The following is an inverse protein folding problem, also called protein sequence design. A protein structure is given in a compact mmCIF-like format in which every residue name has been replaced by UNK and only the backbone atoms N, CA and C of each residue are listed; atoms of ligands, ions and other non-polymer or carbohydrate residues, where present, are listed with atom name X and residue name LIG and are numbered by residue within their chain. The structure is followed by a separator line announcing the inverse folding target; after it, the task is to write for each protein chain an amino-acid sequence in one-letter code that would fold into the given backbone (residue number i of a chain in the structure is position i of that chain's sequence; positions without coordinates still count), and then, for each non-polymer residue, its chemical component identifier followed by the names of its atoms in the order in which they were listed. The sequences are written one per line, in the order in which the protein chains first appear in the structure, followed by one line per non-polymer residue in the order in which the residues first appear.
data_IF_286001084366
#
_entry.id   IF_286001084366
#
_cell.length_a   1.000
_cell.length_b   1.000
_cell.length_c   1.000
_cell.angle_alpha   90.00
_cell.angle_beta   90.00
_cell.angle_gamma   90.00
#
_symmetry.space_group_name_H-M   'P 1'
#
loop_
_entity.id
_entity.type
_entity.pdbx_description
1 polymer ?
#
# COMPACT_ATOMS: atom_id res chain seq x y z
N UNK A 1 20.15 -6.11 -22.90
CA UNK A 1 19.91 -7.57 -22.16
C UNK A 1 19.95 -7.89 -20.67
N UNK A 2 21.18 -6.59 -20.29
CA UNK A 2 21.12 -7.51 -18.46
C UNK A 2 19.83 -6.60 -17.87
N UNK A 3 18.94 -6.01 -18.06
CA UNK A 3 17.92 -5.66 -17.70
C UNK A 3 16.77 -6.15 -17.41
N UNK A 4 16.31 -6.10 -18.64
CA UNK A 4 15.14 -6.91 -18.84
C UNK A 4 14.90 -8.27 -19.63
N UNK A 5 16.30 -8.88 -19.94
CA UNK A 5 16.82 -10.54 -20.50
C UNK A 5 16.56 -10.59 -22.00
N UNK A 6 15.45 -9.64 -22.65
CA UNK A 6 14.92 -9.62 -23.70
C UNK A 6 16.23 -9.15 -24.96
N UNK A 7 16.63 -10.54 -25.64
CA UNK A 7 17.58 -10.22 -27.02
C UNK A 7 16.49 -10.28 -28.23
N UNK A 8 17.05 -9.88 -29.23
CA UNK A 8 16.91 -8.98 -30.48
C UNK A 8 16.30 -10.37 -31.44
N UNK A 9 16.73 -11.83 -31.06
CA UNK A 9 15.90 -12.97 -31.42
C UNK A 9 14.87 -12.96 -31.16
N UNK A 10 14.38 -12.37 -29.76
CA UNK A 10 12.96 -12.87 -29.05
C UNK A 10 11.80 -11.92 -29.47
N UNK A 11 12.22 -10.59 -30.53
CA UNK A 11 11.31 -10.00 -30.79
C UNK A 11 11.31 -9.27 -32.43
N UNK A 12 12.01 -10.51 -33.07
CA UNK A 12 12.67 -10.32 -34.23
C UNK A 12 11.07 -10.86 -35.10
N UNK A 13 10.09 -11.69 -34.32
CA UNK A 13 8.84 -12.38 -35.44
C UNK A 13 7.97 -11.75 -34.52
N UNK A 14 7.99 -10.70 -33.66
CA UNK A 14 6.79 -9.85 -33.00
C UNK A 14 5.84 -9.04 -33.74
N UNK A 15 4.69 -8.84 -33.34
CA UNK A 15 4.04 -7.59 -34.15
C UNK A 15 5.03 -6.00 -34.46
N UNK A 16 4.87 -5.60 -34.45
CA UNK A 16 5.36 -3.68 -34.92
C UNK A 16 4.30 -3.09 -33.89
N UNK A 17 5.48 -1.96 -33.56
CA UNK A 17 3.73 -1.17 -32.77
C UNK A 17 2.79 -0.48 -33.55
N UNK A 18 3.18 -0.13 -34.69
CA UNK A 18 2.50 0.24 -35.46
C UNK A 18 0.81 -1.07 -35.89
N UNK A 19 1.19 -2.40 -35.70
CA UNK A 19 0.34 -3.60 -36.24
C UNK A 19 -0.43 -3.59 -34.70
N UNK A 20 -0.01 -2.83 -33.93
CA UNK A 20 -1.06 -3.39 -32.40
C UNK A 20 -1.38 -1.97 -31.43
N UNK A 21 -1.19 -0.75 -32.46
CA UNK A 21 -1.70 0.82 -31.38
C UNK A 21 -2.75 0.68 -31.45
N UNK A 22 -3.63 0.31 -32.28
CA UNK A 22 -5.11 0.39 -32.26
C UNK A 22 -5.85 -0.56 -30.61
N UNK A 23 -5.12 -1.27 -31.14
CA UNK A 23 -5.48 -2.41 -29.34
C UNK A 23 -4.90 -1.84 -28.23
N UNK A 24 -3.36 -1.29 -28.29
CA UNK A 24 -2.83 -0.47 -27.50
C UNK A 24 -3.83 0.92 -26.68
N UNK A 25 -4.42 1.70 -27.93
CA UNK A 25 -5.51 2.47 -27.45
C UNK A 25 -6.75 1.94 -26.68
N UNK A 26 -7.27 1.24 -27.68
CA UNK A 26 -8.50 0.58 -27.05
C UNK A 26 -8.33 -0.22 -25.86
N UNK A 27 -6.95 -0.08 -24.90
CA UNK A 27 -6.63 -0.88 -24.06
C UNK A 27 -6.77 -0.06 -22.63
N UNK A 28 -5.88 1.22 -22.69
CA UNK A 28 -5.96 2.30 -22.21
C UNK A 28 -7.43 3.63 -22.35
N UNK A 29 -8.34 3.69 -23.00
CA UNK A 29 -8.91 4.14 -23.33
C UNK A 29 -10.07 4.40 -22.17
N UNK A 30 -10.30 5.55 -21.65
CA UNK A 30 -11.04 5.87 -20.14
C UNK A 30 -10.08 5.25 -18.95
N UNK A 31 -9.04 4.35 -19.23
CA UNK A 31 -8.74 4.08 -17.65
C UNK A 31 -7.85 5.10 -17.23
N UNK A 32 -7.39 4.60 -15.73
CA UNK A 32 -6.16 5.63 -15.04
C UNK A 32 -4.91 5.23 -14.88
N UNK A 33 -4.07 5.57 -15.40
CA UNK A 33 -2.97 5.17 -15.61
C UNK A 33 -1.87 4.98 -14.44
N UNK A 34 -1.40 4.30 -13.70
CA UNK A 34 -0.86 4.25 -12.58
C UNK A 34 0.53 3.37 -12.81
N UNK A 35 1.62 4.34 -13.10
CA UNK A 35 3.01 4.35 -13.44
C UNK A 35 3.89 4.68 -12.76
N UNK A 36 4.93 4.18 -13.05
CA UNK A 36 6.48 4.44 -12.26
C UNK A 36 6.62 5.39 -12.43
N UNK A 37 7.28 6.42 -12.57
CA UNK A 37 8.37 6.99 -13.23
C UNK A 37 7.75 7.54 -14.51
N UNK A 38 6.51 7.83 -14.45
CA UNK A 38 4.76 8.30 -15.58
C UNK A 38 5.83 8.83 -16.54
N UNK A 39 6.54 10.10 -16.60
CA UNK A 39 6.69 10.66 -17.50
C UNK A 39 8.12 9.62 -18.27
N UNK A 40 8.33 8.94 -18.42
CA UNK A 40 9.12 7.98 -19.26
C UNK A 40 8.54 7.56 -20.06
N UNK A 41 7.70 6.54 -19.46
CA UNK A 41 6.42 5.43 -20.28
C UNK A 41 5.73 6.32 -21.06
N UNK A 42 5.19 7.76 -20.69
CA UNK A 42 4.05 8.71 -21.77
C UNK A 42 5.09 9.32 -23.01
N UNK A 43 6.36 10.04 -22.33
CA UNK A 43 6.95 10.38 -23.65
C UNK A 43 7.45 9.36 -24.63
N UNK A 44 7.51 7.82 -24.41
CA UNK A 44 7.36 6.61 -25.42
C UNK A 44 6.42 6.54 -26.29
N UNK A 45 4.64 6.08 -25.46
CA UNK A 45 3.76 5.84 -25.98
C UNK A 45 3.38 7.48 -26.61
N UNK A 46 3.95 8.65 -26.82
CA UNK A 46 3.35 9.84 -27.18
C UNK A 46 3.91 10.05 -28.59
N UNK A 47 5.77 9.93 -28.49
CA UNK A 47 6.58 9.82 -29.59
C UNK A 47 5.74 8.86 -30.42
N UNK A 48 5.74 7.48 -30.12
CA UNK A 48 5.17 6.67 -31.53
C UNK A 48 3.70 6.27 -31.77
N UNK A 49 2.71 7.25 -30.90
CA UNK A 49 1.33 7.50 -31.36
C UNK A 49 1.51 8.93 -32.23
N UNK A 50 2.74 9.55 -32.36
CA UNK A 50 2.84 11.18 -33.04
C UNK A 50 3.09 10.48 -34.30
N UNK A 51 3.93 9.67 -34.34
CA UNK A 51 4.66 8.68 -35.73
C UNK A 51 3.70 8.68 -36.49
N UNK A 52 2.56 7.77 -35.80
CA UNK A 52 1.57 7.22 -36.40
C UNK A 52 0.19 8.53 -36.83
N UNK A 53 0.43 9.52 -36.46
CA UNK A 53 -0.39 10.41 -36.61
C UNK A 53 -1.68 10.44 -35.14
N UNK A 54 -1.53 9.69 -34.41
CA UNK A 54 -2.22 9.65 -33.68
C UNK A 54 -2.58 10.51 -32.57
N UNK A 55 -3.26 10.87 -31.17
CA UNK A 55 -3.31 12.20 -30.62
C UNK A 55 -2.43 11.11 -29.12
N UNK A 56 -1.94 12.19 -28.55
CA UNK A 56 -1.40 11.98 -27.05
C UNK A 56 -2.22 10.97 -26.05
N UNK A 57 -1.17 10.41 -25.63
CA UNK A 57 -1.66 9.25 -24.09
C UNK A 57 -2.95 9.85 -23.81
N UNK A 58 -2.91 11.09 -23.38
CA UNK A 58 -3.99 11.81 -22.14
C UNK A 58 -4.90 12.13 -22.90
N UNK A 59 -5.11 11.94 -24.38
CA UNK A 59 -6.50 12.02 -25.05
C UNK A 59 -7.32 10.64 -24.77
N UNK A 60 -6.79 9.95 -24.58
CA UNK A 60 -7.31 8.60 -24.46
C UNK A 60 -7.50 8.28 -22.92
N UNK A 61 -6.62 8.24 -22.49
CA UNK A 61 -6.45 7.97 -21.06
C UNK A 61 -7.31 9.10 -20.12
N UNK A 62 -8.05 8.47 -19.03
CA UNK A 62 -8.54 8.93 -17.67
C UNK A 62 -7.94 9.99 -16.76
N UNK A 63 -6.99 9.50 -16.33
CA UNK A 63 -6.10 10.30 -15.94
C UNK A 63 -4.47 9.36 -15.64
N UNK A 64 -3.46 10.25 -15.40
CA UNK A 64 -2.50 9.13 -14.52
C UNK A 64 -1.89 9.79 -13.48
N UNK A 65 -0.95 8.73 -12.67
CA UNK A 65 -0.62 8.51 -11.43
C UNK A 65 0.23 8.37 -11.57
N UNK A 66 1.36 8.82 -11.10
CA UNK A 66 3.14 8.63 -10.90
C UNK A 66 3.40 8.82 -9.28
N UNK A 67 2.86 7.01 -9.46
CA UNK A 67 3.71 6.21 -8.25
C UNK A 67 5.10 6.74 -7.69
N UNK A 68 5.99 6.92 -8.14
CA UNK A 68 7.20 7.70 -7.98
C UNK A 68 7.53 9.16 -7.06
N UNK A 69 5.97 10.26 -8.13
CA UNK A 69 5.93 11.55 -7.40
C UNK A 69 5.22 11.14 -5.91
N UNK A 70 4.63 10.23 -5.40
CA UNK A 70 3.92 9.69 -4.77
C UNK A 70 4.50 9.23 -3.68
N UNK A 71 5.65 8.03 -4.16
CA UNK A 71 6.45 7.88 -3.32
C UNK A 71 7.52 8.81 -2.19
N UNK A 72 8.03 9.85 -3.27
CA UNK A 72 9.11 11.14 -2.40
C UNK A 72 8.58 11.84 -2.08
N UNK A 73 7.48 12.17 -1.97
CA UNK A 73 6.26 13.22 -1.14
C UNK A 73 5.86 12.13 0.29
N UNK A 74 5.95 10.76 0.05
CA UNK A 74 5.58 9.90 1.17
C UNK A 74 6.41 9.83 2.05
N UNK A 75 8.20 9.41 1.37
CA UNK A 75 9.28 9.27 2.48
C UNK A 75 10.63 10.06 1.50
N UNK A 76 10.70 11.55 1.80
CA UNK A 76 11.14 12.37 1.27
C UNK A 76 12.57 11.78 1.96
N UNK A 77 13.94 12.10 0.60
CA UNK A 77 15.40 11.20 1.06
C UNK A 77 15.63 9.94 1.18
N UNK A 78 14.68 8.81 1.10
CA UNK A 78 14.75 7.46 0.80
C UNK A 78 14.96 7.58 -0.16
N UNK A 79 15.61 6.17 -0.88
CA UNK A 79 15.54 5.49 -2.50
C UNK A 79 14.06 5.19 -2.29
N UNK A 80 13.31 5.68 -3.37
CA UNK A 80 11.97 5.42 -3.92
C UNK A 80 12.03 4.73 -5.19
N UNK A 81 13.16 3.73 -5.55
CA UNK A 81 13.05 2.98 -7.02
C UNK A 81 11.74 1.84 -5.78
N UNK A 82 11.33 1.41 -7.17
CA UNK A 82 10.20 -0.11 -7.34
C UNK A 82 10.66 -0.96 -6.16
N UNK A 83 12.60 -1.47 -6.31
CA UNK A 83 12.86 -2.57 -5.42
C UNK A 83 12.77 -1.95 -3.68
N UNK A 84 13.16 -0.71 -3.34
CA UNK A 84 12.93 -0.21 -2.35
C UNK A 84 12.12 -0.09 -1.79
N UNK A 85 10.80 0.15 -2.72
CA UNK A 85 9.57 0.27 -1.80
C UNK A 85 8.63 -1.31 -1.88
N UNK A 86 9.04 -2.15 -2.62
CA UNK A 86 8.76 -3.77 -2.35
C UNK A 86 9.26 -4.18 -1.34
N UNK A 87 10.67 -4.07 -1.07
CA UNK A 87 11.28 -4.36 0.24
C UNK A 87 10.57 -3.38 1.58
N UNK A 88 10.14 -2.49 1.72
CA UNK A 88 9.59 -1.35 2.64
C UNK A 88 8.71 -1.96 2.65
N UNK A 89 7.45 -2.29 1.56
CA UNK A 89 6.07 -2.47 2.09
C UNK A 89 6.16 -4.04 2.22
N UNK A 90 7.01 -5.15 2.58
CA UNK A 90 7.36 -6.48 2.77
C UNK A 90 6.91 -7.33 1.25
N UNK A 91 7.05 -6.69 0.24
CA UNK A 91 6.44 -7.32 -1.47
C UNK A 91 7.28 -8.56 -1.59
N UNK A 92 6.71 -9.71 -1.64
CA UNK A 92 7.72 -10.92 -1.98
C UNK A 92 7.71 -10.57 -3.54
N UNK A 93 9.12 -10.72 -3.83
CA UNK A 93 9.70 -10.62 -5.19
C UNK A 93 10.28 -11.85 -5.57
N UNK A 94 10.51 -12.90 -4.86
CA UNK A 94 10.67 -13.76 -5.11
C UNK A 94 10.94 -14.36 -6.54
N UNK A 95 9.69 -14.37 -7.16
CA UNK A 95 8.90 -14.81 -9.09
C UNK A 95 10.15 -13.76 -9.68
N UNK A 96 11.26 -12.93 -9.50
CA UNK A 96 11.61 -11.85 -10.35
C UNK A 96 12.66 -12.35 -10.61
N UNK A 97 13.10 -13.12 -11.96
CA UNK A 97 13.96 -13.68 -12.29
C UNK A 97 14.74 -12.41 -13.04
N UNK A 98 14.20 -11.70 -13.89
CA UNK A 98 13.82 -10.56 -14.52
C UNK A 98 13.02 -9.55 -14.59
N UNK A 99 13.92 -7.79 -14.86
CA UNK A 99 12.42 -7.32 -15.20
C UNK A 99 11.97 -6.82 -15.92
N UNK A 100 10.68 -8.05 -16.04
CA UNK A 100 9.79 -8.10 -16.95
C UNK A 100 8.58 -6.93 -16.53
N UNK A 101 8.26 -6.14 -18.22
CA UNK A 101 7.43 -5.42 -17.75
C UNK A 101 6.45 -6.16 -16.98
N UNK A 102 5.20 -6.83 -17.24
CA UNK A 102 4.14 -7.64 -16.57
C UNK A 102 4.68 -7.45 -14.91
N UNK A 103 5.53 -8.66 -14.42
CA UNK A 103 5.90 -8.68 -13.14
C UNK A 103 6.33 -7.14 -12.41
N UNK A 104 7.14 -6.53 -13.34
CA UNK A 104 6.81 -5.38 -12.70
C UNK A 104 5.82 -4.34 -12.57
N UNK A 105 4.63 -4.49 -13.33
CA UNK A 105 3.04 -3.93 -13.31
C UNK A 105 2.27 -5.02 -11.89
N UNK A 106 2.60 -5.96 -12.15
CA UNK A 106 2.23 -7.15 -10.33
C UNK A 106 3.09 -6.03 -9.12
N UNK A 107 4.36 -5.97 -9.22
CA UNK A 107 4.52 -5.64 -7.74
C UNK A 107 4.48 -4.03 -7.60
N UNK A 108 4.25 -3.12 -8.82
CA UNK A 108 3.77 -2.04 -8.92
C UNK A 108 2.75 -1.61 -8.44
N UNK A 109 1.32 -2.31 -8.64
CA UNK A 109 0.01 -3.15 -7.92
C UNK A 109 0.22 -2.88 -6.31
N UNK A 110 0.68 -3.80 -5.64
CA UNK A 110 1.38 -4.02 -4.25
C UNK A 110 2.12 -2.72 -3.76
N UNK A 111 3.05 -2.06 -4.32
CA UNK A 111 3.09 -0.82 -3.81
C UNK A 111 2.20 0.39 -4.11
N UNK A 112 1.73 0.56 -4.89
CA UNK A 112 0.63 1.25 -4.96
C UNK A 112 -0.71 1.01 -4.10
N UNK A 113 -1.21 -0.04 -3.51
CA UNK A 113 -1.71 -0.61 -2.40
C UNK A 113 -1.27 0.25 -1.32
N UNK A 114 0.09 -0.35 -1.32
CA UNK A 114 0.90 0.12 -0.03
C UNK A 114 0.96 1.92 0.11
N UNK A 115 1.56 2.72 -1.04
CA UNK A 115 1.34 3.98 -1.14
C UNK A 115 -0.33 4.54 -0.23
N UNK A 116 -1.18 4.00 -1.23
CA UNK A 116 -2.48 4.42 -1.22
C UNK A 116 -3.11 4.12 0.61
N UNK A 117 -2.82 2.87 1.27
CA UNK A 117 -2.86 2.57 2.48
C UNK A 117 -2.18 3.68 3.00
N UNK A 118 -3.61 4.37 3.63
CA UNK A 118 -3.38 5.25 4.89
C UNK A 118 -3.31 4.69 5.96
N UNK A 119 -1.99 4.42 6.71
CA UNK A 119 -2.17 3.74 8.08
C UNK A 119 -3.32 5.13 9.02
N UNK A 120 -4.91 4.63 9.36
CA UNK A 120 -5.46 5.51 10.54
C UNK A 120 -4.85 5.28 11.84
N UNK A 121 -3.77 6.30 11.93
CA UNK A 121 -2.26 6.38 13.01
C UNK A 121 -3.87 6.78 14.03
N UNK A 122 -4.49 5.97 14.69
CA UNK A 122 -5.40 6.23 16.25
C UNK A 122 -4.70 6.83 16.59
N UNK A 123 -3.10 7.20 16.75
CA UNK A 123 -2.63 8.03 17.56
C UNK A 123 -1.88 9.47 16.95
N UNK A 124 -2.28 9.41 15.58
CA UNK A 124 -1.66 10.52 14.78
C UNK A 124 -2.50 11.79 15.28
N UNK A 125 -2.17 12.69 16.16
CA UNK A 125 -2.62 13.68 16.31
C UNK A 125 -1.85 14.80 14.64
N UNK A 126 -3.21 15.52 14.09
CA UNK A 126 -3.08 16.54 12.65
C UNK A 126 -1.75 16.93 12.74
N UNK A 127 -1.01 17.19 12.64
CA UNK A 127 0.15 18.99 12.46
C UNK A 127 -0.84 19.28 11.51
N UNK A 128 -1.78 19.19 10.87
CA UNK A 128 -2.82 20.72 10.19
C UNK A 128 -3.75 20.91 10.56
N UNK A 129 -4.05 20.20 11.99
CA UNK A 129 -5.17 20.31 13.15
C UNK A 129 -5.11 22.08 12.95
N UNK A 130 -5.93 22.54 11.53
CA UNK A 130 -6.52 23.68 12.16
C UNK A 130 -6.91 23.86 12.91
N UNK A 131 -7.17 24.73 13.87
CA UNK A 131 -7.51 24.93 15.67
C UNK A 131 -8.39 24.01 15.87
N UNK A 132 -8.51 23.08 16.37
CA UNK A 132 -9.37 22.34 16.82
C UNK A 132 -10.95 23.31 16.96
N UNK A 133 -11.78 22.41 16.18
CA UNK A 133 -12.56 22.26 16.75
C UNK A 133 -12.96 21.04 16.86
N UNK A 134 -12.90 20.68 17.63
CA UNK A 134 -13.19 19.47 18.65
C UNK A 134 -14.74 18.45 17.73
N UNK A 135 -14.53 17.55 17.19
CA UNK A 135 -15.44 17.31 16.51
C UNK A 135 -16.45 16.98 17.83
N UNK A 136 -17.46 17.44 17.90
CA UNK A 136 -18.60 17.31 19.13
C UNK A 136 -19.01 16.17 18.53
N UNK A 137 -18.78 14.59 19.23
CA UNK A 137 -19.44 13.49 19.00
C UNK A 137 -20.97 14.11 19.72
N UNK A 138 -21.56 13.48 19.17
CA UNK A 138 -22.90 13.51 19.98
C UNK A 138 -23.30 12.61 21.37
N UNK A 139 -23.01 13.48 22.51
CA UNK A 139 -23.03 12.76 23.68
C UNK A 139 -23.87 11.85 23.62
N UNK A 140 -24.01 10.29 23.35
CA UNK A 140 -24.83 9.41 23.64
C UNK A 140 -25.19 9.02 24.84
N UNK A 141 -26.61 9.24 24.80
CA UNK A 141 -27.21 9.34 26.13
C UNK A 141 -27.84 7.33 26.74
N UNK A 142 -26.37 7.20 27.06
CA UNK A 142 -26.72 5.86 27.34
C UNK A 142 -27.55 5.26 28.75
N UNK A 143 -28.17 6.09 29.08
CA UNK A 143 -29.49 5.61 30.16
C UNK A 143 -30.61 5.11 29.43
N UNK A 144 -30.67 4.82 28.31
CA UNK A 144 -31.63 4.36 27.54
C UNK A 144 -31.40 3.06 27.23
N UNK A 145 -30.22 2.38 27.41
CA UNK A 145 -29.68 1.13 27.15
C UNK A 145 -29.95 0.23 28.60
N UNK A 146 -30.66 -0.86 28.33
CA UNK A 146 -29.62 -1.80 29.62
C UNK A 146 -29.03 -2.75 29.14
N UNK A 147 -27.68 -2.66 29.48
CA UNK A 147 -26.70 -3.35 28.82
C UNK A 147 -26.72 -4.29 30.05
N UNK A 148 -26.81 -5.45 29.78
CA UNK A 148 -26.93 -6.92 30.24
C UNK A 148 -25.57 -6.98 30.47
N UNK A 149 -24.87 -6.71 31.85
CA UNK A 149 -23.13 -7.50 32.50
C UNK A 149 -22.94 -8.53 31.78
N UNK A 150 -22.21 -8.83 30.72
CA UNK A 150 -21.55 -9.97 30.20
C UNK A 150 -20.69 -10.36 31.32
N UNK A 151 -20.67 -11.57 32.04
CA UNK A 151 -19.72 -12.01 33.26
C UNK A 151 -18.69 -13.04 32.21
N UNK A 152 -17.23 -12.72 32.22
CA UNK A 152 -16.13 -13.69 31.73
C UNK A 152 -16.39 -15.10 32.68
N UNK A 153 -16.35 -16.00 31.84
CA UNK A 153 -16.42 -17.32 32.68
C UNK A 153 -14.69 -17.61 33.17
N UNK A 154 -14.74 -18.67 34.15
CA UNK A 154 -14.08 -19.10 34.40
C UNK A 154 -12.95 -19.25 33.33
N UNK A 155 -13.12 -20.32 32.92
CA UNK A 155 -12.49 -20.66 31.89
C UNK A 155 -11.39 -19.56 30.59
N UNK A 156 -12.41 -18.43 30.56
CA UNK A 156 -11.83 -17.31 29.92
C UNK A 156 -10.83 -16.23 31.03
N UNK A 157 -11.30 -16.36 32.02
CA UNK A 157 -10.41 -15.83 33.30
C UNK A 157 -9.08 -16.31 33.24
N UNK A 158 -9.27 -17.96 33.05
CA UNK A 158 -7.97 -19.32 33.43
C UNK A 158 -7.07 -18.73 32.41
N UNK A 159 -7.47 -18.60 30.86
CA UNK A 159 -6.70 -18.24 29.95
C UNK A 159 -6.33 -17.08 29.58
N UNK A 160 -6.47 -15.79 30.15
CA UNK A 160 -6.36 -14.53 29.97
C UNK A 160 -5.07 -14.69 31.11
N UNK A 161 -5.37 -15.30 32.27
CA UNK A 161 -4.06 -15.51 33.17
C UNK A 161 -2.82 -16.13 32.57
N UNK A 162 -3.15 -17.07 31.98
CA UNK A 162 -1.63 -17.91 31.53
C UNK A 162 -1.35 -17.35 30.16
N UNK A 163 -2.21 -16.46 29.54
CA UNK A 163 -1.37 -15.43 28.45
C UNK A 163 -0.97 -14.58 29.04
N UNK A 164 -1.25 -13.66 30.09
CA UNK A 164 -0.66 -12.73 31.16
C UNK A 164 1.03 -13.04 31.57
N UNK A 165 0.82 -14.77 32.30
CA UNK A 165 1.91 -15.07 32.41
C UNK A 165 2.96 -15.19 31.34
N UNK A 166 2.62 -15.57 30.36
CA UNK A 166 3.26 -15.92 28.83
C UNK A 166 3.97 -14.24 28.53
N UNK A 167 3.46 -13.60 28.50
CA UNK A 167 3.43 -12.58 28.45
C UNK A 167 4.89 -11.31 29.18
N UNK A 168 4.38 -11.79 30.73
CA UNK A 168 5.62 -11.20 31.67
C UNK A 168 6.99 -12.21 31.41
N UNK A 169 6.58 -13.19 31.37
CA UNK A 169 7.96 -14.07 30.67
C UNK A 169 8.83 -13.30 29.73
N UNK A 170 7.68 -12.94 28.28
CA UNK A 170 8.41 -12.46 27.61
C UNK A 170 9.03 -11.23 27.40
N UNK A 171 8.52 -10.45 28.42
CA UNK A 171 8.44 -9.04 28.83
C UNK A 171 9.33 -8.83 29.96
N UNK A 172 10.69 -9.65 30.52
CA UNK A 172 11.47 -10.02 31.27
C UNK A 172 10.54 -9.31 32.73
N UNK A 173 9.12 -10.01 32.90
CA UNK A 173 8.96 -9.10 34.36
C UNK A 173 8.10 -7.62 34.44
N UNK A 174 8.04 -7.05 33.09
CA UNK A 174 7.58 -6.02 32.97
C UNK A 174 5.90 -5.77 32.61
N UNK A 175 5.28 -6.52 32.80
CA UNK A 175 3.99 -6.49 32.83
C UNK A 175 2.87 -6.08 34.01
N UNK A 176 2.71 -4.56 33.14
CA UNK A 176 1.78 -4.07 34.48
C UNK A 176 0.52 -4.63 34.80
N UNK A 177 -0.27 -5.34 33.91
CA UNK A 177 -1.31 -6.01 34.46
C UNK A 177 -1.19 -7.30 34.81
N UNK A 178 -0.43 -7.83 34.61
CA UNK A 178 0.05 -9.11 35.92
C UNK A 178 0.34 -8.92 36.74
N UNK A 179 1.12 -7.63 37.59
CA UNK A 179 1.66 -7.67 38.35
C UNK A 179 0.64 -6.55 39.64
N UNK A 180 -0.30 -6.31 38.80
CA UNK A 180 -1.04 -5.50 39.37
C UNK A 180 -2.10 -6.70 40.14
N UNK A 181 -2.21 -7.63 39.30
CA UNK A 181 -3.24 -9.09 39.26
C UNK A 181 -2.75 -9.55 40.37
N UNK A 182 -1.28 -10.04 41.03
CA UNK A 182 -0.50 -10.63 41.95
C UNK A 182 -0.77 -9.78 42.88
N UNK A 183 -0.75 -8.64 43.05
CA UNK A 183 -0.55 -7.72 44.35
C UNK A 183 -2.09 -7.89 44.52
N UNK A 184 -3.16 -7.73 43.79
CA UNK A 184 -4.44 -7.62 44.29
C UNK A 184 -4.96 -9.53 44.86
N UNK A 185 -4.33 -10.44 45.39
CA UNK A 185 -4.35 -11.65 45.47
C UNK A 185 -3.63 -12.07 46.93
N UNK A 186 -3.02 -11.01 47.29
CA UNK A 186 -2.15 -11.14 48.36
C UNK A 186 -2.37 -10.37 49.86
N UNK A 187 -4.27 -9.42 49.09
CA UNK A 187 -5.22 -9.00 50.26
C UNK A 187 -6.13 -9.79 50.64
#
# INVERSE_FOLDING_TARGET
TNVHGIKLEDVAHEATFKQRVDEVIAFIDGAELIIHNAKFDLNFLDHHFAELGKKNTLSYASSVIDTLGMARNKFPGARNNLDALCDRFNVDRSNRGYHGALIDCELLWYVYIGLTREQISLLAEDPNGKNGELRKFAKIDSSKYNFAPVSVSEVEQQLHRDYLQQLDKASQGNSLWFNRSKASSNE
#
